data_IF_753634455982
#
_entry.id   IF_753634455982
#
_cell.length_a   1.000
_cell.length_b   1.000
_cell.length_c   1.000
_cell.angle_alpha   90.00
_cell.angle_beta   90.00
_cell.angle_gamma   90.00
#
_symmetry.space_group_name_H-M   'P 1'
#
loop_
_entity.id
_entity.type
_entity.pdbx_description
1 polymer ?
#
# COMPACT_ATOMS: atom_id res chain seq x y z
N UNK A 1 -39.00 -54.15 -6.30
CA UNK A 1 -36.98 -54.51 -7.27
C UNK A 1 -37.14 -53.26 -8.06
N UNK A 2 -38.32 -52.27 -8.34
CA UNK A 2 -38.08 -51.04 -9.25
C UNK A 2 -37.73 -49.99 -8.44
N UNK A 3 -38.42 -49.88 -7.03
CA UNK A 3 -37.58 -48.84 -6.23
C UNK A 3 -35.97 -48.82 -5.91
N UNK A 4 -35.69 -49.82 -5.63
CA UNK A 4 -34.12 -50.12 -5.39
C UNK A 4 -33.52 -49.67 -6.61
N UNK A 5 -33.73 -49.77 -8.38
CA UNK A 5 -32.82 -49.18 -9.24
C UNK A 5 -33.44 -47.33 -9.57
N UNK A 6 -34.41 -47.06 -9.02
CA UNK A 6 -34.91 -45.62 -8.65
C UNK A 6 -34.07 -44.73 -7.72
N UNK A 7 -33.74 -45.86 -6.31
CA UNK A 7 -32.82 -45.23 -5.28
C UNK A 7 -31.33 -45.11 -6.23
N UNK A 8 -30.96 -46.12 -6.83
CA UNK A 8 -29.23 -46.38 -6.90
C UNK A 8 -29.14 -45.38 -8.24
N UNK A 9 -30.20 -44.63 -9.18
CA UNK A 9 -30.10 -43.84 -10.41
C UNK A 9 -29.96 -42.61 -9.75
N UNK A 10 -30.71 -42.44 -8.14
CA UNK A 10 -30.83 -41.16 -7.69
C UNK A 10 -29.73 -40.74 -7.08
N UNK A 11 -29.03 -42.06 -6.37
CA UNK A 11 -27.86 -42.07 -5.76
C UNK A 11 -26.63 -41.97 -7.14
N UNK A 12 -26.62 -42.33 -8.31
CA UNK A 12 -25.49 -41.81 -9.22
C UNK A 12 -26.07 -40.05 -9.52
N UNK A 13 -26.87 -39.65 -9.74
CA UNK A 13 -27.02 -38.57 -9.87
C UNK A 13 -26.70 -37.43 -8.73
N UNK A 14 -26.87 -37.72 -7.55
CA UNK A 14 -26.44 -37.14 -6.62
C UNK A 14 -24.74 -37.34 -6.58
N UNK A 15 -24.47 -37.98 -6.51
CA UNK A 15 -22.50 -38.56 -6.57
C UNK A 15 -21.90 -37.76 -7.42
N UNK A 16 -22.97 -37.37 -8.77
CA UNK A 16 -22.24 -36.58 -10.04
C UNK A 16 -22.25 -35.22 -9.56
N UNK A 17 -23.25 -34.84 -9.12
CA UNK A 17 -23.29 -33.58 -8.38
C UNK A 17 -22.46 -32.86 -7.40
N UNK A 18 -22.11 -33.94 -6.74
CA UNK A 18 -21.32 -34.10 -5.46
C UNK A 18 -19.70 -33.58 -5.91
N UNK A 19 -19.84 -34.33 -7.63
CA UNK A 19 -18.29 -34.50 -7.88
C UNK A 19 -18.21 -32.74 -8.40
N UNK A 20 -18.85 -32.76 -9.11
CA UNK A 20 -19.04 -31.54 -9.87
C UNK A 20 -18.94 -30.01 -9.16
N UNK A 21 -19.50 -30.37 -7.89
CA UNK A 21 -19.28 -29.53 -6.63
C UNK A 21 -17.84 -29.27 -6.17
N UNK A 22 -17.65 -30.33 -5.99
CA UNK A 22 -16.40 -30.55 -5.76
C UNK A 22 -15.04 -29.91 -6.54
N UNK A 23 -15.44 -30.29 -7.56
CA UNK A 23 -14.49 -29.54 -8.86
C UNK A 23 -14.74 -28.49 -8.84
N UNK A 24 -15.86 -27.46 -8.99
CA UNK A 24 -15.81 -26.00 -8.54
C UNK A 24 -15.37 -25.94 -7.57
N UNK A 25 -15.29 -25.99 -6.54
CA UNK A 25 -14.96 -25.44 -4.89
C UNK A 25 -13.36 -25.55 -5.19
N UNK A 26 -12.48 -26.44 -6.03
CA UNK A 26 -11.04 -26.75 -5.85
C UNK A 26 -10.89 -25.83 -6.81
N UNK A 27 -11.82 -25.27 -8.00
CA UNK A 27 -11.09 -24.11 -8.73
C UNK A 27 -11.25 -22.95 -8.36
N UNK A 28 -12.36 -22.54 -7.57
CA UNK A 28 -12.82 -21.36 -6.93
C UNK A 28 -11.61 -21.24 -5.52
N UNK A 29 -10.74 -21.89 -5.01
CA UNK A 29 -9.89 -22.07 -4.29
C UNK A 29 -8.74 -21.80 -4.83
N UNK A 30 -8.64 -22.39 -6.14
CA UNK A 30 -7.12 -21.88 -7.26
C UNK A 30 -7.18 -20.32 -7.66
N UNK A 31 -8.36 -19.49 -7.84
CA UNK A 31 -8.60 -18.19 -8.00
C UNK A 31 -8.60 -17.42 -6.84
N UNK A 32 -8.99 -17.98 -5.89
CA UNK A 32 -8.66 -17.60 -4.45
C UNK A 32 -7.15 -16.96 -4.41
N UNK A 33 -6.63 -18.29 -4.34
CA UNK A 33 -5.26 -17.97 -4.23
C UNK A 33 -4.51 -17.00 -5.20
N UNK A 34 -4.63 -17.12 -6.13
CA UNK A 34 -4.06 -16.54 -7.50
C UNK A 34 -4.51 -14.77 -7.00
N UNK A 35 -5.36 -14.54 -6.20
CA UNK A 35 -6.13 -13.16 -5.66
C UNK A 35 -5.14 -12.62 -4.71
N UNK A 36 -5.00 -13.77 -4.14
CA UNK A 36 -4.04 -13.56 -2.41
C UNK A 36 -2.79 -13.12 -3.04
N UNK A 37 -1.87 -13.69 -3.96
CA UNK A 37 -0.80 -13.31 -4.40
C UNK A 37 -0.56 -12.11 -5.03
N UNK A 38 -1.50 -11.50 -5.68
CA UNK A 38 -1.71 -10.64 -6.37
C UNK A 38 -2.06 -9.28 -5.80
N UNK A 39 -2.74 -9.79 -4.59
CA UNK A 39 -2.68 -8.44 -3.45
C UNK A 39 -1.30 -8.27 -2.80
N UNK A 40 -1.34 -9.00 -2.81
CA UNK A 40 0.42 -9.18 -2.20
C UNK A 40 1.15 -8.52 -2.71
N UNK A 41 1.70 -9.09 -3.96
CA UNK A 41 2.22 -8.37 -5.08
C UNK A 41 1.83 -6.58 -4.87
N UNK A 42 1.02 -6.46 -4.94
CA UNK A 42 -0.08 -4.73 -5.17
C UNK A 42 0.68 -3.89 -3.98
N UNK A 43 0.56 -4.17 -2.75
CA UNK A 43 0.90 -4.38 -1.16
C UNK A 43 2.14 -4.15 -1.49
N UNK A 44 2.90 -5.02 -0.99
CA UNK A 44 4.69 -4.79 -1.24
C UNK A 44 4.90 -3.90 -2.40
N UNK A 45 4.46 -4.01 -3.61
CA UNK A 45 4.52 -2.65 -4.43
C UNK A 45 4.30 -0.93 -3.85
N UNK A 46 2.95 -0.88 -3.37
CA UNK A 46 3.13 0.41 -3.00
C UNK A 46 3.58 0.73 -1.38
N UNK A 47 3.98 -0.22 -0.77
CA UNK A 47 4.75 -0.03 0.57
C UNK A 47 6.30 0.67 -0.03
N UNK A 48 6.61 -0.12 -0.79
CA UNK A 48 8.01 0.28 -1.52
C UNK A 48 7.55 1.79 -1.92
N UNK A 49 6.53 1.77 -2.29
CA UNK A 49 6.78 3.52 -2.99
C UNK A 49 6.45 4.24 -1.77
N UNK A 50 5.47 3.73 -1.08
CA UNK A 50 5.14 4.83 -0.07
C UNK A 50 6.76 5.36 0.76
N UNK A 51 7.70 4.28 0.93
CA UNK A 51 9.13 4.14 2.04
C UNK A 51 9.58 5.07 0.90
N UNK A 52 9.74 5.26 -0.44
CA UNK A 52 10.39 6.29 -1.19
C UNK A 52 9.79 7.37 -1.19
N UNK A 53 8.61 7.79 -1.19
CA UNK A 53 8.10 9.29 -0.79
C UNK A 53 8.11 9.85 0.26
N UNK A 54 8.06 8.74 1.24
CA UNK A 54 8.64 9.12 2.83
C UNK A 54 10.46 9.32 2.73
N UNK A 55 10.83 8.95 2.33
CA UNK A 55 12.40 9.43 1.92
C UNK A 55 12.96 10.71 1.46
N UNK A 56 11.78 10.79 0.38
CA UNK A 56 12.08 11.96 -0.24
C UNK A 56 11.29 13.11 0.33
N UNK A 57 10.21 12.96 1.22
CA UNK A 57 9.72 14.19 2.05
C UNK A 57 10.16 14.48 3.11
N UNK A 58 11.20 13.59 3.86
CA UNK A 58 12.04 13.60 4.85
C UNK A 58 13.13 14.54 4.16
N UNK A 59 13.92 14.37 3.25
CA UNK A 59 14.93 15.40 2.17
C UNK A 59 14.48 16.31 2.24
N UNK A 60 13.10 16.57 1.48
CA UNK A 60 12.65 18.01 1.35
C UNK A 60 12.87 18.64 2.03
N UNK A 61 11.80 17.78 2.93
CA UNK A 61 11.36 18.87 4.77
C UNK A 61 12.53 19.16 4.95
N UNK A 62 14.13 18.48 5.32
CA UNK A 62 15.34 18.60 6.08
C UNK A 62 15.68 19.59 4.73
N UNK A 63 15.91 19.78 3.41
CA UNK A 63 16.11 20.87 2.67
C UNK A 63 15.48 22.48 2.61
N UNK A 64 14.15 21.83 3.07
CA UNK A 64 13.80 23.09 2.98
C UNK A 64 13.96 23.80 4.23
N UNK A 65 13.67 22.87 5.82
CA UNK A 65 13.75 23.47 6.85
C UNK A 65 15.48 23.92 7.17
N UNK A 66 15.91 23.39 6.42
CA UNK A 66 17.74 23.65 6.73
C UNK A 66 17.27 25.29 5.86
N UNK A 67 17.33 25.51 4.60
CA UNK A 67 17.58 26.55 3.34
C UNK A 67 16.28 27.72 4.55
N UNK A 68 15.31 27.40 5.35
CA UNK A 68 14.40 28.46 5.86
C UNK A 68 15.38 28.81 7.02
N UNK A 69 15.81 28.25 8.07
CA UNK A 69 16.81 28.55 9.11
C UNK A 69 17.91 29.43 8.32
N UNK A 70 18.97 28.66 7.85
CA UNK A 70 19.54 30.03 7.23
C UNK A 70 19.26 31.34 6.57
N UNK A 71 18.25 30.95 6.06
CA UNK A 71 17.49 32.38 5.55
C UNK A 71 17.07 33.47 6.60
N UNK A 72 16.27 32.75 7.30
CA UNK A 72 15.47 34.13 8.49
C UNK A 72 17.35 34.18 9.18
N UNK A 73 18.19 33.29 9.91
CA UNK A 73 19.07 33.93 10.47
C UNK A 73 20.22 35.01 9.38
N UNK A 74 19.97 34.78 8.04
CA UNK A 74 20.91 35.89 7.38
C UNK A 74 20.72 37.08 6.86
N UNK A 75 18.53 37.25 6.92
CA UNK A 75 17.63 38.59 7.32
C UNK A 75 18.35 38.67 8.45
N UNK A 76 17.71 37.91 10.03
CA UNK A 76 18.58 38.73 11.45
C UNK A 76 19.67 39.51 11.61
N UNK A 77 20.37 38.55 10.79
CA UNK A 77 22.29 38.88 11.56
C UNK A 77 22.18 40.76 10.02
N UNK A 78 21.85 40.62 9.16
CA UNK A 78 22.02 41.17 8.35
C UNK A 78 21.21 43.10 8.58
N UNK A 79 19.95 42.94 9.38
CA UNK A 79 19.09 43.98 10.07
C UNK A 79 19.56 44.11 11.18
N UNK A 80 20.31 43.10 11.86
CA UNK A 80 21.28 43.63 13.19
C UNK A 80 22.46 44.77 12.95
N UNK A 81 23.76 43.79 11.40
CA UNK A 81 24.33 44.52 11.75
C UNK A 81 24.25 46.48 10.80
N UNK A 82 22.98 46.26 9.81
CA UNK A 82 22.79 47.47 9.28
C UNK A 82 22.46 48.32 10.59
N UNK A 83 21.71 48.29 11.52
CA UNK A 83 21.25 48.88 12.76
C UNK A 83 22.68 49.13 14.19
N UNK A 84 23.62 48.26 13.67
CA UNK A 84 24.86 48.29 14.50
C UNK A 84 25.89 49.23 13.55
N UNK A 85 25.75 49.76 12.57
CA UNK A 85 27.00 50.01 11.55
C UNK A 85 26.55 51.51 11.24
N UNK A 86 24.67 51.71 10.97
CA UNK A 86 23.87 52.52 10.64
C UNK A 86 23.42 54.16 12.03
N UNK A 87 23.81 53.70 13.18
CA UNK A 87 23.21 54.18 14.42
C UNK A 87 23.85 54.31 15.57
N UNK A 88 24.90 54.68 15.90
CA UNK A 88 25.58 55.34 17.07
C UNK A 88 26.71 56.27 16.18
N UNK A 89 26.87 57.11 16.29
CA UNK A 89 27.58 58.51 15.66
C UNK A 89 27.09 59.82 15.82
N UNK A 90 26.56 59.85 16.51
CA UNK A 90 26.36 61.26 17.42
C UNK A 90 24.85 61.15 18.30
#
# INVERSE_FOLDING_TARGET
MSLEKDELMLLGKIDGKLDGITAHLNRQDQRIQELDERVDQRLNSIDTRLREVEKKAAVAGAVSGGAVAVGTALIVEGIKTYFRGGGLGN
#
